data_IF_645450780450
#
_entry.id   IF_645450780450
#
_cell.length_a   1.000
_cell.length_b   1.000
_cell.length_c   1.000
_cell.angle_alpha   90.00
_cell.angle_beta   90.00
_cell.angle_gamma   90.00
#
_symmetry.space_group_name_H-M   'P 1'
#
loop_
_entity.id
_entity.type
_entity.pdbx_description
1 polymer ?
#
# COMPACT_ATOMS: atom_id res chain seq x y z
N UNK A 1 -31.86 -1.94 -1.20
CA UNK A 1 -30.51 -3.03 -1.57
C UNK A 1 -29.66 -1.55 -1.36
N UNK A 2 -28.40 -1.95 -1.27
CA UNK A 2 -27.33 -1.58 -0.88
C UNK A 2 -27.37 0.15 -0.80
N UNK A 3 -26.28 0.90 -0.29
CA UNK A 3 -24.97 0.43 0.14
C UNK A 3 -24.27 1.23 1.44
N UNK A 4 -23.76 0.18 2.52
CA UNK A 4 -23.32 0.60 3.66
C UNK A 4 -21.77 0.92 3.22
N UNK A 5 -21.87 2.60 3.52
CA UNK A 5 -20.93 3.61 3.88
C UNK A 5 -20.23 3.16 5.01
N UNK A 6 -19.03 1.97 5.07
CA UNK A 6 -18.32 1.63 6.02
C UNK A 6 -16.94 1.97 5.71
N UNK A 7 -16.39 2.82 5.43
CA UNK A 7 -15.63 3.72 5.55
C UNK A 7 -14.41 4.52 6.85
N UNK A 8 -15.23 3.82 7.75
CA UNK A 8 -14.03 4.02 8.99
C UNK A 8 -12.76 2.24 8.84
N UNK A 9 -12.08 2.86 8.34
CA UNK A 9 -10.91 1.78 7.76
C UNK A 9 -9.70 2.37 8.95
N UNK A 10 -10.08 1.74 10.57
CA UNK A 10 -9.49 1.77 11.81
C UNK A 10 -7.78 1.55 11.19
N UNK A 11 -7.28 2.53 11.35
CA UNK A 11 -5.91 2.71 11.01
C UNK A 11 -5.26 2.01 12.31
N UNK A 12 -5.11 0.15 11.49
CA UNK A 12 -4.62 -0.52 12.54
C UNK A 12 -2.71 0.15 12.33
N UNK A 13 -2.66 0.66 13.39
CA UNK A 13 -1.05 0.83 13.64
C UNK A 13 -0.93 -0.72 14.14
N UNK A 14 -0.78 -1.51 13.28
CA UNK A 14 -0.22 -2.89 13.31
C UNK A 14 1.42 -3.00 14.18
N UNK A 15 1.06 -3.47 15.22
CA UNK A 15 2.40 -3.76 16.26
C UNK A 15 3.19 -4.25 15.73
N UNK A 16 4.19 -3.37 14.20
CA UNK A 16 5.30 -3.78 13.78
C UNK A 16 6.30 -4.12 15.04
N UNK A 17 6.52 -5.52 15.20
CA UNK A 17 7.84 -5.94 16.13
C UNK A 17 8.62 -5.39 15.45
N UNK A 18 9.93 -4.47 16.46
CA UNK A 18 11.24 -4.22 16.15
C UNK A 18 11.81 -5.24 15.36
N UNK A 19 12.44 -4.43 14.34
CA UNK A 19 13.17 -5.23 13.36
C UNK A 19 12.27 -5.89 12.22
N UNK A 20 10.79 -5.95 11.86
CA UNK A 20 9.57 -6.22 11.02
C UNK A 20 9.80 -4.83 10.13
N UNK A 21 10.22 -4.48 9.00
CA UNK A 21 10.27 -3.62 7.87
C UNK A 21 9.20 -4.46 6.44
N UNK A 22 8.81 -3.59 5.92
CA UNK A 22 8.81 -3.69 4.65
C UNK A 22 9.67 -4.26 3.33
N UNK A 23 9.88 -5.47 3.77
CA UNK A 23 11.55 -5.87 2.43
C UNK A 23 10.67 -6.94 1.75
N UNK A 24 9.47 -6.87 0.60
CA UNK A 24 9.01 -7.78 -0.02
C UNK A 24 10.25 -8.11 -0.95
N UNK A 25 10.05 -9.61 -1.61
CA UNK A 25 10.91 -10.29 -2.96
C UNK A 25 10.48 -9.14 -4.21
N UNK A 26 10.90 -9.41 -5.28
CA UNK A 26 10.00 -8.74 -6.42
C UNK A 26 9.04 -9.40 -6.77
N UNK A 27 9.25 -10.86 -6.32
CA UNK A 27 7.93 -11.71 -7.33
C UNK A 27 6.91 -11.24 -6.23
N UNK A 28 6.85 -11.21 -5.07
CA UNK A 28 5.72 -10.09 -4.21
C UNK A 28 5.47 -8.73 -4.57
N UNK A 29 6.28 -8.39 -4.91
CA UNK A 29 6.32 -6.92 -5.68
C UNK A 29 4.92 -6.59 -6.75
N UNK A 30 5.32 -8.05 -7.67
CA UNK A 30 4.79 -7.54 -9.15
C UNK A 30 3.26 -8.73 -8.40
N UNK A 31 3.17 -9.79 -8.48
CA UNK A 31 2.41 -10.79 -7.98
C UNK A 31 1.04 -10.53 -6.51
N UNK A 32 2.28 -9.90 -5.74
CA UNK A 32 0.88 -9.80 -4.95
C UNK A 32 0.47 -7.92 -5.18
N UNK A 33 1.46 -7.32 -5.22
CA UNK A 33 1.10 -5.64 -4.68
C UNK A 33 0.18 -4.81 -5.83
N UNK A 34 1.41 -5.04 -6.84
CA UNK A 34 0.97 -4.93 -8.31
C UNK A 34 -0.30 -5.15 -8.99
N UNK A 35 -0.58 -6.28 -8.68
CA UNK A 35 -1.82 -7.23 -9.55
C UNK A 35 -2.90 -6.70 -8.56
N UNK A 36 -2.75 -6.53 -6.92
CA UNK A 36 -3.80 -6.22 -6.54
C UNK A 36 -4.24 -4.87 -6.91
N UNK A 37 -2.95 -3.94 -6.91
CA UNK A 37 -3.77 -2.45 -7.49
C UNK A 37 -4.28 -2.54 -8.58
N UNK A 38 -4.20 -3.29 -9.69
CA UNK A 38 -4.67 -3.08 -10.70
C UNK A 38 -5.92 -3.55 -10.78
N UNK A 39 -6.06 -4.73 -9.80
CA UNK A 39 -7.62 -5.55 -9.91
C UNK A 39 -8.29 -4.62 -9.06
N UNK A 40 -8.15 -3.26 -8.38
CA UNK A 40 -8.84 -2.72 -7.63
C UNK A 40 -8.96 -2.99 -6.17
N UNK A 41 -8.51 -3.99 -5.92
CA UNK A 41 -8.57 -5.02 -4.51
C UNK A 41 -7.66 -4.58 -3.44
N UNK A 42 -8.17 -4.01 -2.10
CA UNK A 42 -7.47 -3.53 -1.12
C UNK A 42 -6.20 -4.05 -0.95
N UNK A 43 -5.42 -3.22 -0.78
CA UNK A 43 -4.43 -3.89 -0.05
C UNK A 43 -4.14 -3.77 1.94
N UNK A 44 -4.11 -4.76 2.59
CA UNK A 44 -4.19 -5.05 3.60
C UNK A 44 -3.21 -3.27 4.93
N UNK A 45 -2.39 -3.11 4.14
CA UNK A 45 -1.57 -2.11 4.79
C UNK A 45 -1.47 -0.57 3.32
N UNK A 46 -1.67 0.71 3.76
CA UNK A 46 -1.52 1.97 2.77
C UNK A 46 0.04 2.24 2.78
N UNK A 47 1.00 1.03 2.46
CA UNK A 47 2.29 1.35 2.89
C UNK A 47 3.06 1.88 1.36
N UNK A 48 2.52 1.68 0.31
CA UNK A 48 2.62 2.10 -1.36
C UNK A 48 2.10 3.14 -1.48
N UNK A 49 2.51 4.67 -1.77
CA UNK A 49 1.52 5.68 -1.78
C UNK A 49 1.69 5.57 -3.18
N UNK A 50 0.47 6.21 -3.56
CA UNK A 50 0.31 6.98 -5.15
C UNK A 50 0.94 8.50 -5.29
N UNK A 51 1.61 8.14 -6.24
CA UNK A 51 2.65 9.45 -6.53
C UNK A 51 2.92 9.05 -8.46
N UNK A 52 2.75 10.64 -9.11
CA UNK A 52 3.38 10.74 -10.34
C UNK A 52 4.77 11.04 -9.97
N UNK A 53 6.00 9.81 -9.98
CA UNK A 53 6.95 9.83 -9.68
C UNK A 53 7.82 11.14 -10.67
N UNK A 54 7.49 10.94 -12.28
CA UNK A 54 7.95 11.63 -13.03
C UNK A 54 8.12 13.39 -12.69
N UNK A 55 7.12 13.92 -12.06
CA UNK A 55 7.31 15.28 -12.11
C UNK A 55 8.20 15.98 -10.59
N UNK A 56 9.02 15.21 -10.14
CA UNK A 56 10.01 15.00 -8.52
C UNK A 56 10.79 14.67 -9.27
N UNK A 57 11.96 15.80 -8.23
CA UNK A 57 13.09 15.03 -8.38
C UNK A 57 13.80 13.74 -7.37
N UNK A 58 14.33 12.81 -7.84
CA UNK A 58 14.62 12.25 -7.00
C UNK A 58 14.67 12.44 -5.21
N UNK A 59 15.22 13.26 -5.15
CA UNK A 59 15.63 13.57 -3.84
C UNK A 59 14.66 14.58 -3.07
N UNK A 60 13.52 14.94 -4.05
CA UNK A 60 12.13 15.17 -3.05
C UNK A 60 11.04 14.00 -3.22
N UNK A 61 11.55 13.26 -3.14
CA UNK A 61 11.28 12.06 -2.64
C UNK A 61 11.06 11.35 -1.49
N UNK A 62 10.32 11.36 -1.05
CA UNK A 62 9.80 10.97 0.82
C UNK A 62 10.74 9.45 1.02
#
# INVERSE_FOLDING_TARGET
>A
MEEIRSDDMEKQDEVMLPGFRFHPTDEELVRFYLKRKIQQKSLPIELIRQLDIYKFDPWDLP
#
